data_IF_527111651148
#
_entry.id   IF_527111651148
#
_cell.length_a   1.000
_cell.length_b   1.000
_cell.length_c   1.000
_cell.angle_alpha   90.00
_cell.angle_beta   90.00
_cell.angle_gamma   90.00
#
_symmetry.space_group_name_H-M   'P 1'
#
loop_
_entity.id
_entity.type
_entity.pdbx_description
1 polymer ?
#
# COMPACT_ATOMS: atom_id res chain seq x y z
N UNK A 1 -20.35 8.80 11.33
CA UNK A 1 -18.92 7.91 10.66
C UNK A 1 -19.04 8.38 8.95
N UNK A 2 -18.17 9.39 8.82
CA UNK A 2 -17.94 9.87 7.48
C UNK A 2 -17.29 8.63 6.56
N UNK A 3 -17.89 8.43 5.72
CA UNK A 3 -17.55 6.94 4.91
C UNK A 3 -16.47 7.82 4.17
N UNK A 4 -15.09 7.21 3.94
CA UNK A 4 -13.85 7.50 3.15
C UNK A 4 -14.04 6.85 2.03
N UNK A 5 -14.00 7.19 0.26
CA UNK A 5 -13.76 6.41 -0.65
C UNK A 5 -11.85 6.24 -0.84
N UNK A 6 -12.15 5.22 -1.27
CA UNK A 6 -10.12 5.18 -1.32
C UNK A 6 -9.96 4.89 -2.86
N UNK A 7 -9.29 5.47 -3.56
CA UNK A 7 -9.13 5.11 -4.84
C UNK A 7 -7.49 3.52 -5.24
N UNK A 8 -7.94 2.61 -5.74
CA UNK A 8 -6.32 2.11 -5.71
C UNK A 8 -5.94 2.33 -7.26
N UNK A 9 -4.53 2.76 -7.44
CA UNK A 9 -4.25 2.34 -8.58
C UNK A 9 -2.97 1.80 -8.59
N UNK A 10 -2.84 1.21 -9.61
CA UNK A 10 -1.58 0.08 -10.21
C UNK A 10 -0.80 0.86 -11.60
N UNK A 11 0.21 1.59 -10.71
CA UNK A 11 0.87 2.71 -11.81
C UNK A 11 2.07 1.45 -12.07
N UNK A 12 2.71 1.63 -13.33
CA UNK A 12 3.85 0.72 -13.73
C UNK A 12 5.54 1.41 -13.19
N UNK A 13 5.07 2.89 -13.60
CA UNK A 13 5.98 4.00 -13.74
C UNK A 13 5.98 4.98 -12.17
N UNK A 14 6.59 5.36 -11.83
CA UNK A 14 6.38 6.76 -10.97
C UNK A 14 5.44 7.77 -11.33
N UNK A 15 5.86 8.05 -12.80
CA UNK A 15 4.94 8.93 -13.35
C UNK A 15 3.87 8.77 -14.23
N UNK A 16 3.77 7.54 -13.79
CA UNK A 16 2.54 6.94 -14.26
C UNK A 16 1.35 6.97 -13.02
N UNK A 17 1.97 7.00 -11.78
CA UNK A 17 1.88 6.92 -10.67
C UNK A 17 0.93 8.88 -10.35
N UNK A 18 1.67 9.51 -10.72
CA UNK A 18 1.66 10.86 -10.81
C UNK A 18 0.15 11.32 -11.42
N UNK A 19 0.04 10.71 -12.78
CA UNK A 19 -0.99 10.77 -13.67
C UNK A 19 -1.89 9.95 -12.68
N UNK A 20 -2.16 9.60 -12.09
CA UNK A 20 -3.10 8.17 -11.72
C UNK A 20 -3.89 8.54 -10.62
N UNK A 21 -2.74 9.73 -9.93
CA UNK A 21 -3.17 10.47 -8.30
C UNK A 21 -3.79 11.79 -8.88
N UNK A 22 -3.33 12.42 -10.02
CA UNK A 22 -4.29 13.60 -10.42
C UNK A 22 -5.61 12.90 -11.09
N UNK A 23 -5.71 12.11 -11.74
CA UNK A 23 -7.47 11.13 -11.97
C UNK A 23 -8.07 10.83 -10.90
N UNK A 24 -7.70 10.75 -9.57
CA UNK A 24 -8.13 10.10 -8.58
C UNK A 24 -8.38 11.25 -7.74
N UNK A 25 -7.74 12.50 -7.56
CA UNK A 25 -7.85 13.51 -6.75
C UNK A 25 -9.45 14.35 -7.75
N UNK A 26 -9.06 14.44 -9.64
CA UNK A 26 -10.23 15.32 -10.01
C UNK A 26 -11.18 14.59 -9.87
N UNK A 27 -11.53 13.32 -9.77
CA UNK A 27 -12.98 12.15 -8.82
C UNK A 27 -13.20 12.44 -7.55
N UNK A 28 -12.39 13.68 -6.69
CA UNK A 28 -12.19 13.80 -5.46
C UNK A 28 -12.43 12.08 -4.74
N UNK A 29 -11.36 11.53 -4.53
CA UNK A 29 -10.94 10.53 -3.91
C UNK A 29 -10.33 10.98 -2.55
N UNK A 30 -10.82 10.70 -1.42
CA UNK A 30 -10.30 11.06 -0.24
C UNK A 30 -8.92 10.42 0.52
N UNK A 31 -8.67 8.86 0.17
CA UNK A 31 -7.53 8.57 0.34
C UNK A 31 -7.32 7.45 -1.14
N UNK A 32 -5.98 7.68 -1.64
CA UNK A 32 -5.65 6.90 -2.67
C UNK A 32 -4.59 5.49 -2.31
N UNK A 33 -4.61 4.67 -2.76
CA UNK A 33 -3.81 3.62 -2.84
C UNK A 33 -2.79 3.16 -3.68
N UNK A 34 -1.18 3.67 -3.77
CA UNK A 34 -0.24 3.01 -4.65
C UNK A 34 -0.25 1.64 -4.55
N UNK A 35 -0.51 0.61 -5.71
CA UNK A 35 -0.43 -0.45 -5.81
C UNK A 35 1.48 -0.32 -5.74
N UNK A 36 2.26 -0.33 -5.28
CA UNK A 36 3.41 -0.58 -5.37
C UNK A 36 4.28 -1.93 -6.30
N UNK A 37 3.31 -2.58 -5.78
CA UNK A 37 3.35 -4.63 -7.01
C UNK A 37 3.61 -4.22 -8.21
N UNK A 38 2.79 -3.64 -8.54
CA UNK A 38 2.41 -3.08 -9.94
C UNK A 38 3.72 -2.29 -10.54
N UNK A 39 4.45 -1.98 -9.86
CA UNK A 39 5.46 -1.06 -10.13
C UNK A 39 6.71 -1.99 -10.79
N UNK A 40 7.82 -1.55 -11.88
CA UNK A 40 8.12 -1.84 -12.43
C UNK A 40 9.64 -1.46 -11.81
N UNK A 41 9.94 -0.89 -11.11
CA UNK A 41 11.06 -0.27 -10.51
C UNK A 41 10.85 0.84 -9.03
N UNK A 42 11.42 0.59 -8.21
CA UNK A 42 11.00 1.36 -7.29
C UNK A 42 11.74 2.43 -6.35
N UNK A 43 13.01 2.61 -7.34
CA UNK A 43 13.71 3.45 -7.15
C UNK A 43 13.39 5.20 -6.81
N UNK A 44 12.49 5.42 -7.45
CA UNK A 44 11.67 6.86 -7.10
C UNK A 44 10.58 6.48 -6.11
N UNK A 45 9.94 5.53 -5.27
CA UNK A 45 9.28 5.77 -4.58
C UNK A 45 8.70 7.00 -3.64
N UNK A 46 10.08 7.55 -3.72
CA UNK A 46 10.06 8.42 -2.39
C UNK A 46 9.16 9.93 -2.93
N UNK A 47 9.14 10.15 -4.12
CA UNK A 47 8.79 11.20 -4.81
C UNK A 47 6.94 11.31 -4.86
N UNK A 48 6.56 9.95 -4.84
CA UNK A 48 5.28 9.93 -4.94
C UNK A 48 4.25 10.97 -3.72
N UNK A 49 4.58 10.79 -2.54
CA UNK A 49 3.93 11.52 -1.30
C UNK A 49 4.37 12.99 -1.85
N UNK A 50 4.98 13.58 -2.70
CA UNK A 50 5.61 14.96 -2.56
C UNK A 50 4.97 15.60 -3.65
N UNK A 51 3.89 14.60 -4.81
CA UNK A 51 3.31 14.91 -5.94
C UNK A 51 1.41 15.19 -5.21
N UNK A 52 0.74 14.86 -3.84
CA UNK A 52 -0.24 15.33 -3.93
C UNK A 52 -0.48 15.54 -1.83
N UNK A 53 -1.65 16.04 -1.50
CA UNK A 53 -2.14 16.20 -0.14
C UNK A 53 -2.66 15.25 -0.05
N UNK A 54 -3.55 14.72 -0.80
CA UNK A 54 -4.28 13.56 -0.62
C UNK A 54 -3.82 12.14 0.11
N UNK A 55 -4.36 11.82 1.39
CA UNK A 55 -3.59 10.53 2.28
C UNK A 55 -3.51 9.55 1.26
N UNK A 56 -2.18 9.19 1.21
CA UNK A 56 -1.69 7.68 0.61
C UNK A 56 -1.55 6.63 0.93
N UNK A 57 -1.88 5.36 0.64
CA UNK A 57 -1.59 4.28 1.02
C UNK A 57 -0.39 3.42 0.38
N UNK A 58 0.18 3.10 1.04
CA UNK A 58 1.23 1.72 0.24
C UNK A 58 0.80 0.53 0.45
N UNK A 59 0.59 0.14 -0.73
CA UNK A 59 0.58 -1.73 -0.73
C UNK A 59 1.44 -2.10 -1.78
N UNK A 60 1.61 -3.52 -0.82
CA UNK A 60 3.34 -4.14 -1.89
C UNK A 60 2.76 -5.56 -1.64
N UNK A 61 1.37 -6.36 -2.30
CA UNK A 61 0.95 -7.25 -2.16
C UNK A 61 2.09 -8.71 -3.53
N UNK A 62 2.46 -9.58 -2.25
CA UNK A 62 3.23 -10.58 -3.15
C UNK A 62 2.31 -11.74 -3.92
N UNK A 63 2.96 -12.36 -4.99
CA UNK A 63 2.39 -13.55 -5.80
C UNK A 63 1.34 -14.41 -4.99
N UNK A 64 1.89 -14.67 -3.69
CA UNK A 64 1.02 -15.55 -3.25
C UNK A 64 -0.37 -14.75 -2.34
N UNK A 65 -0.39 -13.90 -1.86
CA UNK A 65 -1.50 -13.21 -1.72
C UNK A 65 -2.16 -11.76 -2.87
N UNK A 66 -2.24 -12.70 -4.53
CA UNK A 66 -2.54 -12.25 -5.28
C UNK A 66 -2.06 -10.47 -6.08
N UNK A 67 -1.14 -10.59 -5.34
CA UNK A 67 -0.36 -9.67 -6.03
C UNK A 67 0.83 -9.62 -7.20
N UNK A 68 1.34 -8.22 -7.68
CA UNK A 68 2.47 -8.59 -8.89
C UNK A 68 3.82 -9.11 -8.41
N UNK A 69 4.35 -8.47 -6.63
CA UNK A 69 5.19 -8.43 -6.55
C UNK A 69 5.94 -10.09 -6.44
N UNK A 70 7.53 -10.13 -7.05
CA UNK A 70 7.98 -11.33 -7.46
C UNK A 70 10.05 -11.11 -6.96
N UNK A 71 9.24 -10.18 -6.05
CA UNK A 71 11.05 -10.53 -5.18
C UNK A 71 11.02 -10.85 -4.17
N UNK A 72 11.84 -11.13 -2.99
CA UNK A 72 11.64 -11.65 -1.63
C UNK A 72 11.20 -10.86 -0.46
N UNK A 73 10.23 -11.80 0.11
CA UNK A 73 9.66 -10.97 1.27
C UNK A 73 10.16 -9.70 1.79
N UNK A 74 11.65 -10.06 2.06
CA UNK A 74 12.54 -8.86 2.90
C UNK A 74 12.45 -7.82 1.96
N UNK A 75 12.91 -7.64 0.53
CA UNK A 75 12.90 -7.08 -0.30
C UNK A 75 11.16 -6.15 -0.15
N UNK A 76 10.33 -6.93 -0.20
CA UNK A 76 9.02 -6.70 0.42
C UNK A 76 8.52 -5.31 1.24
N UNK A 77 9.18 -5.83 2.53
CA UNK A 77 9.22 -5.49 4.20
C UNK A 77 10.18 -4.03 3.51
N UNK A 78 10.80 -3.87 3.35
CA UNK A 78 11.78 -2.67 2.88
C UNK A 78 11.28 -1.98 1.98
N UNK A 79 10.76 -2.09 0.71
CA UNK A 79 9.77 -1.01 -0.01
C UNK A 79 8.70 -0.52 0.58
N UNK A 80 7.91 -1.45 1.49
CA UNK A 80 6.61 -1.12 2.61
C UNK A 80 7.39 -0.12 3.40
N UNK A 81 8.68 -0.08 4.32
CA UNK A 81 9.44 0.86 5.08
C UNK A 81 10.01 1.83 4.51
N UNK A 82 10.21 1.82 3.31
CA UNK A 82 11.06 3.12 2.97
C UNK A 82 9.53 3.54 2.20
N UNK A 83 8.60 3.26 2.24
CA UNK A 83 7.00 4.07 1.80
C UNK A 83 6.82 5.15 2.81
N UNK A 84 7.19 4.08 3.75
CA UNK A 84 6.49 4.84 4.98
C UNK A 84 7.59 5.89 5.47
N UNK A 85 8.74 5.78 5.23
CA UNK A 85 9.76 7.04 5.84
C UNK A 85 9.67 8.06 4.72
N UNK A 86 9.03 8.07 3.80
CA UNK A 86 9.06 9.35 2.84
C UNK A 86 7.78 9.81 2.47
N UNK A 87 6.72 9.61 3.82
CA UNK A 87 5.96 9.86 4.03
C UNK A 87 3.85 9.62 3.51
N UNK A 88 4.03 8.25 2.91
CA UNK A 88 2.92 7.35 2.85
C UNK A 88 1.84 7.55 4.15
N UNK A 89 1.35 8.04 4.08
CA UNK A 89 0.12 8.11 5.66
C UNK A 89 -0.06 6.87 5.73
N UNK A 90 -0.41 6.04 5.28
CA UNK A 90 -1.03 4.49 5.25
C UNK A 90 0.08 3.20 4.55
N UNK A 91 0.14 2.23 5.48
CA UNK A 91 0.69 1.22 4.82
C UNK A 91 0.04 -0.02 4.99
N UNK A 92 -0.85 -0.47 4.37
CA UNK A 92 -1.07 -2.12 3.89
C UNK A 92 -0.04 -3.47 4.05
N UNK A 93 -0.40 -3.89 5.40
CA UNK A 93 0.74 -5.23 5.59
C UNK A 93 -0.36 -6.73 5.81
N UNK A 94 -0.36 -7.43 4.89
CA UNK A 94 -1.00 -8.31 4.77
C UNK A 94 -0.73 -9.53 6.14
N UNK A 95 -1.99 -10.14 6.75
CA UNK A 95 -1.69 -10.35 7.46
C UNK A 95 -1.37 -11.84 7.22
N UNK A 96 -0.57 -12.57 8.43
CA UNK A 96 0.34 -13.49 7.78
C UNK A 96 1.82 -13.43 7.72
N UNK A 97 2.28 -11.72 7.01
CA UNK A 97 3.77 -11.38 6.86
C UNK A 97 4.64 -11.83 8.17
N UNK A 98 5.73 -11.94 7.60
CA UNK A 98 6.63 -12.85 8.45
C UNK A 98 7.08 -11.66 9.08
N UNK A 99 8.02 -11.90 10.47
CA UNK A 99 8.41 -11.01 11.18
C UNK A 99 7.12 -9.72 10.93
N UNK A 100 5.98 -10.17 11.54
CA UNK A 100 4.70 -8.44 11.25
C UNK A 100 4.74 -7.98 12.27
N UNK A 101 4.61 -8.53 13.43
CA UNK A 101 4.52 -7.18 14.41
C UNK A 101 6.05 -6.35 14.42
N UNK A 102 7.55 -6.68 14.19
CA UNK A 102 8.31 -6.38 14.43
C UNK A 102 8.75 -5.10 12.80
N UNK A 103 7.73 -5.59 11.72
CA UNK A 103 7.70 -4.85 10.68
C UNK A 103 6.92 -3.91 11.32
N UNK A 104 5.61 -3.98 11.79
CA UNK A 104 4.19 -2.97 12.20
C UNK A 104 4.99 -1.84 13.47
N UNK A 105 5.85 -2.12 13.91
CA UNK A 105 6.30 -1.27 15.10
C UNK A 105 7.16 -0.53 14.24
N UNK A 106 8.13 -0.89 13.03
CA UNK A 106 9.17 0.34 12.29
C UNK A 106 8.40 0.85 11.25
N UNK A 107 7.26 0.36 11.09
CA UNK A 107 6.10 1.14 10.09
C UNK A 107 5.52 2.19 10.81
N UNK A 108 5.37 2.14 12.09
CA UNK A 108 4.88 2.77 13.13
C UNK A 108 5.72 4.00 12.96
N UNK A 109 7.24 3.71 14.02
CA UNK A 109 7.63 4.30 14.10
C UNK A 109 8.21 5.17 13.14
N UNK A 110 8.45 4.61 11.86
CA UNK A 110 8.94 5.79 10.41
C UNK A 110 7.48 6.69 10.14
N UNK A 111 6.11 6.50 11.37
CA UNK A 111 5.16 7.83 11.48
C UNK A 111 4.21 7.04 10.57
N UNK A 112 4.08 6.10 9.72
CA UNK A 112 2.80 5.55 9.07
C UNK A 112 1.93 4.75 9.71
N UNK A 113 0.70 5.03 9.57
CA UNK A 113 -0.76 4.29 9.70
C UNK A 113 -0.49 2.88 9.55
N UNK A 114 -0.61 2.02 10.17
CA UNK A 114 -0.64 0.39 9.40
C UNK A 114 -1.98 -0.40 9.29
N UNK A 115 -2.49 -0.67 7.92
CA UNK A 115 -3.59 -1.15 7.69
C UNK A 115 -3.06 -3.12 7.70
N UNK A 116 -3.61 -4.03 8.77
CA UNK A 116 -3.37 -5.28 8.00
C UNK A 116 -4.84 -6.03 7.83
N UNK A 117 -4.52 -6.29 6.71
CA UNK A 117 -5.46 -6.94 5.68
C UNK A 117 -5.23 -8.52 5.61
N UNK A 118 -6.64 -9.15 5.24
CA UNK A 118 -6.75 -10.29 4.77
C UNK A 118 -7.78 -10.62 3.54
N UNK A 119 -7.33 -11.11 3.18
CA UNK A 119 -7.71 -12.26 2.04
C UNK A 119 -8.38 -12.82 1.37
N UNK A 120 -9.75 -13.64 1.46
CA UNK A 120 -9.86 -15.08 1.06
C UNK A 120 -10.50 -14.67 -0.39
N UNK A 121 -10.27 -15.59 -1.56
CA UNK A 121 -10.52 -15.65 -2.42
C UNK A 121 -11.08 -16.75 -3.55
N UNK A 122 -11.26 -17.76 -2.45
CA UNK A 122 -11.72 -18.82 -2.39
C UNK A 122 -13.79 -18.88 -1.98
N UNK A 123 -14.02 -18.02 -0.50
CA UNK A 123 -14.96 -18.25 -0.01
C UNK A 123 -15.29 -17.05 0.78
N UNK A 124 -16.20 -16.32 1.05
CA UNK A 124 -16.59 -15.85 2.69
C UNK A 124 -17.12 -16.45 3.32
N UNK A 125 -15.88 -16.15 4.73
CA UNK A 125 -15.38 -17.06 5.76
C UNK A 125 -17.29 -16.99 6.39
N UNK A 126 -17.76 -17.99 7.78
CA UNK A 126 -18.90 -17.34 8.87
C UNK A 126 -18.44 -16.74 9.27
N UNK A 127 -19.54 -16.05 10.03
CA UNK A 127 -19.25 -14.98 10.93
C UNK A 127 -18.35 -15.13 11.98
N UNK A 128 -18.36 -16.05 12.60
CA UNK A 128 -17.31 -16.70 13.66
C UNK A 128 -15.92 -16.97 13.52
N UNK A 129 -15.72 -16.78 12.17
CA UNK A 129 -14.70 -16.82 11.97
C UNK A 129 -13.95 -15.41 11.10
N UNK A 130 -14.69 -14.40 11.31
CA UNK A 130 -14.37 -13.15 10.90
C UNK A 130 -13.49 -12.40 12.14
#
# INVERSE_FOLDING_TARGET
MTIRVCVAVPPKTVEEAFSLIKQAEAQNADLIEIRLDSLKKHDHIADIPCCTKTPLIATNKSLKNHGSFSGSETERQNILLDAAKNGFTYVDVDLGTANQEELISSLRDAGAKVIVSFHDFEQTPLLSKL
#
